data_IF_205607468830
#
_entry.id   IF_205607468830
#
_cell.length_a   1.000
_cell.length_b   1.000
_cell.length_c   1.000
_cell.angle_alpha   90.00
_cell.angle_beta   90.00
_cell.angle_gamma   90.00
#
_symmetry.space_group_name_H-M   'P 1'
#
loop_
_entity.id
_entity.type
_entity.pdbx_description
1 polymer ?
#
# COMPACT_ATOMS: atom_id res chain seq x y z
N UNK A 1 -53.11 20.22 -22.32
CA UNK A 1 -53.38 18.22 -22.04
C UNK A 1 -52.18 18.02 -22.50
N UNK A 2 -51.07 18.08 -21.51
CA UNK A 2 -49.75 16.94 -21.89
C UNK A 2 -49.91 15.44 -22.35
N UNK A 3 -49.39 15.28 -23.41
CA UNK A 3 -49.34 13.69 -23.77
C UNK A 3 -48.42 12.70 -22.98
N UNK A 4 -48.28 12.03 -22.46
CA UNK A 4 -47.14 11.31 -21.52
C UNK A 4 -46.72 9.62 -22.64
N UNK A 5 -46.54 10.05 -23.38
CA UNK A 5 -45.60 8.91 -24.22
C UNK A 5 -44.23 8.95 -24.39
N UNK A 6 -42.84 9.32 -23.45
CA UNK A 6 -41.55 9.56 -23.46
C UNK A 6 -41.07 9.07 -22.35
N UNK A 7 -41.96 7.99 -21.47
CA UNK A 7 -40.75 6.96 -20.77
C UNK A 7 -41.32 5.91 -20.55
N UNK A 8 -40.50 4.93 -21.54
CA UNK A 8 -40.50 3.44 -21.82
C UNK A 8 -38.71 3.45 -22.83
N UNK A 9 -38.12 3.81 -22.68
CA UNK A 9 -36.93 3.11 -23.53
C UNK A 9 -35.39 3.64 -22.57
N UNK A 10 -35.45 3.41 -21.33
CA UNK A 10 -33.97 3.54 -20.75
C UNK A 10 -33.69 2.88 -19.21
N UNK A 11 -34.62 1.95 -19.06
CA UNK A 11 -34.02 0.50 -17.99
C UNK A 11 -33.18 -0.76 -18.38
N UNK A 12 -31.98 -0.56 -19.57
CA UNK A 12 -31.60 -2.02 -19.72
C UNK A 12 -30.06 -1.85 -20.57
N UNK A 13 -29.20 -0.62 -19.55
CA UNK A 13 -28.16 -0.30 -19.96
C UNK A 13 -27.66 -0.44 -18.57
N UNK A 14 -28.26 -0.98 -17.38
CA UNK A 14 -26.83 -0.25 -16.05
C UNK A 14 -27.10 -1.57 -14.85
N UNK A 15 -26.44 -2.18 -15.50
CA UNK A 15 -25.18 -3.03 -14.21
C UNK A 15 -23.84 -3.38 -14.98
N UNK A 16 -23.64 -3.38 -16.23
CA UNK A 16 -21.89 -3.68 -16.19
C UNK A 16 -21.08 -2.78 -16.06
N UNK A 17 -21.42 -1.42 -16.59
CA UNK A 17 -20.98 -0.10 -16.29
C UNK A 17 -19.82 -0.32 -14.76
N UNK A 18 -20.98 -0.19 -13.87
CA UNK A 18 -20.38 -0.05 -12.40
C UNK A 18 -19.66 -1.09 -11.70
N UNK A 19 -19.32 -2.25 -12.25
CA UNK A 19 -18.42 -2.97 -11.34
C UNK A 19 -17.23 -3.00 -12.19
N UNK A 20 -16.57 -2.77 -13.05
CA UNK A 20 -15.85 -2.02 -14.01
C UNK A 20 -15.27 -1.24 -13.28
N UNK A 21 -16.02 0.06 -12.53
CA UNK A 21 -15.26 1.41 -11.80
C UNK A 21 -14.67 0.92 -10.77
N UNK A 22 -15.28 -0.32 -9.90
CA UNK A 22 -14.93 -0.88 -8.39
C UNK A 22 -13.49 -0.99 -8.59
N UNK A 23 -12.96 -2.08 -9.40
CA UNK A 23 -11.65 -2.62 -9.90
C UNK A 23 -10.90 -2.03 -9.91
N UNK A 24 -11.08 -0.70 -10.33
CA UNK A 24 -9.94 0.14 -11.41
C UNK A 24 -9.80 1.03 -10.09
N UNK A 25 -10.64 1.63 -9.22
CA UNK A 25 -10.32 2.32 -8.03
C UNK A 25 -9.17 1.33 -6.96
N UNK A 26 -9.50 0.03 -6.86
CA UNK A 26 -8.50 -0.89 -6.01
C UNK A 26 -7.55 -0.25 -5.67
N UNK A 27 -7.05 -0.35 -7.35
CA UNK A 27 -5.41 -0.72 -7.78
C UNK A 27 -4.04 0.51 -7.15
N UNK A 28 -5.48 1.97 -7.18
CA UNK A 28 -4.43 3.17 -7.30
C UNK A 28 -4.47 3.29 -5.85
N UNK A 29 -4.37 2.52 -4.37
CA UNK A 29 -4.95 2.85 -3.60
C UNK A 29 -3.24 2.39 -2.52
N UNK A 30 -3.01 1.40 -3.06
CA UNK A 30 -2.10 0.25 -2.19
C UNK A 30 -0.55 1.13 -2.17
N UNK A 31 0.15 0.81 -1.25
CA UNK A 31 1.62 1.53 -1.29
C UNK A 31 2.34 -0.10 -1.43
N UNK A 32 3.22 0.96 -2.74
CA UNK A 32 4.20 0.05 -3.45
C UNK A 32 5.73 0.44 -3.09
N UNK A 33 6.32 -0.59 -2.63
CA UNK A 33 7.95 -0.53 -2.19
C UNK A 33 8.69 -0.76 -3.38
N UNK A 34 9.38 0.68 -3.84
CA UNK A 34 10.28 0.53 -5.14
C UNK A 34 10.85 -0.55 -4.60
N UNK A 35 11.59 -1.21 -6.07
CA UNK A 35 12.32 -2.36 -5.78
C UNK A 35 13.57 -2.92 -5.41
N UNK A 36 14.45 -1.31 -5.08
CA UNK A 36 15.65 -1.27 -5.03
C UNK A 36 15.74 -1.14 -3.69
N UNK A 37 14.46 0.20 -2.85
CA UNK A 37 14.85 -0.26 -1.82
C UNK A 37 13.99 -1.88 -1.26
N UNK A 38 13.25 -2.78 -1.77
CA UNK A 38 12.89 -3.93 -1.26
C UNK A 38 14.21 -4.70 -1.21
N UNK A 39 15.57 -4.54 -2.40
CA UNK A 39 15.83 -5.23 -2.21
C UNK A 39 17.26 -4.73 -1.20
N UNK A 40 17.40 -3.62 -0.83
CA UNK A 40 18.21 -3.19 0.40
C UNK A 40 17.29 -3.80 1.77
N UNK A 41 16.06 -3.51 2.00
CA UNK A 41 15.07 -4.43 3.32
C UNK A 41 15.68 -5.71 3.24
N UNK A 42 15.54 -6.80 2.19
CA UNK A 42 15.73 -7.87 1.92
C UNK A 42 17.47 -8.61 2.79
N UNK A 43 18.38 -7.70 1.89
CA UNK A 43 19.75 -7.94 2.13
C UNK A 43 20.20 -7.50 3.53
N UNK A 44 19.45 -6.78 4.10
CA UNK A 44 19.77 -6.39 5.54
C UNK A 44 19.07 -6.80 6.56
N UNK A 45 18.12 -7.40 6.24
CA UNK A 45 17.09 -8.71 6.72
C UNK A 45 17.66 -9.99 7.12
N UNK A 46 18.61 -10.67 5.85
CA UNK A 46 19.14 -11.41 6.31
C UNK A 46 20.14 -11.53 7.07
N UNK A 47 21.33 -9.99 6.86
CA UNK A 47 21.93 -10.16 7.95
C UNK A 47 22.39 -10.10 9.07
N UNK A 48 21.36 -9.27 9.48
CA UNK A 48 21.44 -8.56 10.79
C UNK A 48 20.42 -9.49 11.58
N UNK A 49 19.22 -9.81 11.03
CA UNK A 49 18.18 -10.43 11.56
C UNK A 49 18.45 -11.78 11.20
N UNK A 50 19.78 -12.20 10.49
CA UNK A 50 18.95 -13.76 10.49
C UNK A 50 18.30 -14.74 9.23
N UNK A 51 17.20 -13.70 9.14
CA UNK A 51 15.83 -13.81 8.43
C UNK A 51 16.28 -14.95 7.07
N UNK A 52 15.51 -16.37 6.41
CA UNK A 52 15.62 -16.75 5.43
C UNK A 52 15.03 -15.58 4.08
N UNK A 53 15.71 -16.14 3.10
CA UNK A 53 15.13 -15.08 2.25
C UNK A 53 13.32 -14.99 2.02
N UNK A 54 13.13 -16.29 2.21
CA UNK A 54 11.32 -16.41 2.55
C UNK A 54 10.79 -15.25 3.69
N UNK A 55 11.45 -15.89 4.42
CA UNK A 55 10.98 -14.62 5.58
C UNK A 55 10.85 -13.24 5.52
N UNK A 56 12.59 -12.79 5.17
CA UNK A 56 12.74 -11.41 4.71
C UNK A 56 11.73 -11.18 3.27
N UNK A 57 11.02 -11.60 2.65
CA UNK A 57 10.40 -11.42 1.59
C UNK A 57 8.87 -10.90 2.00
N UNK A 58 8.42 -11.92 3.23
CA UNK A 58 7.36 -11.96 3.27
C UNK A 58 7.02 -11.04 4.51
N UNK A 59 7.94 -10.58 5.37
CA UNK A 59 8.28 -9.14 6.13
C UNK A 59 8.54 -7.96 5.28
N UNK A 60 8.71 -8.12 4.07
CA UNK A 60 8.52 -6.81 3.41
C UNK A 60 7.05 -6.77 2.57
N UNK A 61 6.39 -7.69 2.77
CA UNK A 61 5.14 -7.65 1.64
C UNK A 61 4.61 -7.15 3.34
N UNK A 62 4.43 -7.69 4.24
CA UNK A 62 3.65 -7.21 5.40
C UNK A 62 3.86 -6.06 6.02
N UNK A 63 4.87 -4.80 5.97
CA UNK A 63 5.16 -3.74 5.22
C UNK A 63 4.45 -3.02 4.70
N UNK A 64 4.81 -3.19 3.56
CA UNK A 64 3.70 -2.74 2.60
C UNK A 64 2.39 -2.79 2.83
N UNK A 65 1.65 -3.49 3.28
CA UNK A 65 0.20 -3.62 3.29
C UNK A 65 0.19 -2.99 4.96
N UNK A 66 1.28 -2.52 5.76
CA UNK A 66 1.15 -2.00 7.26
C UNK A 66 1.21 -0.41 6.58
N UNK A 67 1.96 -0.04 5.20
CA UNK A 67 1.57 1.57 5.18
C UNK A 67 0.67 1.42 4.44
N UNK A 68 0.08 0.54 3.48
CA UNK A 68 -1.46 0.57 3.18
C UNK A 68 -2.42 1.25 3.99
N UNK A 69 -2.56 0.33 5.33
CA UNK A 69 -2.73 1.15 6.53
C UNK A 69 -2.73 2.42 6.57
N UNK A 70 -1.31 2.40 6.88
CA UNK A 70 -1.42 4.18 7.50
C UNK A 70 -1.52 5.32 6.61
N UNK A 71 -1.28 4.80 4.97
CA UNK A 71 -1.88 5.85 4.18
C UNK A 71 -3.87 6.11 4.16
N UNK A 72 -4.37 4.81 4.37
CA UNK A 72 -5.74 5.12 4.58
C UNK A 72 -6.43 5.84 6.33
N UNK A 73 -4.81 6.03 6.96
CA UNK A 73 -5.31 7.07 8.49
C UNK A 73 -5.32 5.72 9.64
N UNK A 74 -5.38 4.33 8.91
CA UNK A 74 -5.35 3.35 9.93
C UNK A 74 -3.98 3.21 11.06
N UNK A 75 -3.86 3.65 12.47
CA UNK A 75 -2.81 3.83 12.57
C UNK A 75 -2.65 2.20 13.62
N UNK A 76 -1.47 2.04 14.09
CA UNK A 76 -1.68 0.86 15.22
C UNK A 76 -0.54 0.43 15.38
N UNK A 77 0.55 -0.10 16.40
CA UNK A 77 1.38 -0.09 16.78
C UNK A 77 1.88 -1.72 15.70
N UNK A 78 3.17 -1.49 14.93
CA UNK A 78 3.75 -2.19 13.78
C UNK A 78 3.89 -3.96 14.85
N UNK A 79 3.50 -5.46 14.18
CA UNK A 79 4.11 -6.20 14.70
C UNK A 79 5.61 -6.17 14.71
N UNK A 80 6.30 -7.43 15.42
CA UNK A 80 7.69 -7.20 14.85
C UNK A 80 8.01 -7.73 13.70
N UNK A 81 6.92 -8.20 12.99
CA UNK A 81 7.50 -8.55 11.46
C UNK A 81 7.60 -7.27 10.65
N UNK A 82 6.55 -6.85 11.47
CA UNK A 82 6.76 -4.89 10.24
C UNK A 82 7.96 -4.28 10.76
N UNK A 83 8.09 -4.00 12.71
CA UNK A 83 9.19 -3.31 12.94
C UNK A 83 10.41 -3.18 12.35
N UNK A 84 10.99 -4.53 11.90
CA UNK A 84 12.24 -5.15 11.66
C UNK A 84 12.58 -4.53 10.19
N UNK A 85 11.51 -5.01 9.25
CA UNK A 85 11.50 -4.21 7.82
C UNK A 85 11.48 -2.54 7.90
N UNK A 86 10.70 -2.04 8.54
CA UNK A 86 10.61 -0.79 8.83
C UNK A 86 11.89 0.16 9.09
N UNK A 87 12.20 -0.55 10.08
CA UNK A 87 13.81 -0.35 11.03
C UNK A 87 14.94 -0.40 10.08
N UNK A 88 14.25 -1.04 8.95
CA UNK A 88 15.84 -1.38 7.90
C UNK A 88 16.06 -0.84 6.58
N UNK A 89 14.50 -0.07 6.40
CA UNK A 89 13.81 1.17 5.24
C UNK A 89 14.40 2.39 5.76
N UNK A 90 14.06 2.84 7.07
CA UNK A 90 14.87 4.13 7.52
C UNK A 90 16.33 4.00 8.13
N UNK A 91 16.67 3.15 8.19
CA UNK A 91 17.90 3.29 7.85
C UNK A 91 18.74 3.50 6.84
N UNK A 92 18.30 3.88 5.40
CA UNK A 92 18.30 4.40 4.28
C UNK A 92 17.99 5.77 4.10
N UNK A 93 17.93 6.52 4.85
CA UNK A 93 17.33 7.92 5.08
C UNK A 93 16.80 8.70 3.41
N UNK A 94 17.57 8.69 2.84
CA UNK A 94 17.88 9.26 0.92
C UNK A 94 16.74 8.70 0.34
N UNK A 95 16.84 7.43 0.56
CA UNK A 95 15.59 6.14 -0.16
C UNK A 95 14.08 6.41 0.34
N UNK A 96 14.54 6.22 1.79
CA UNK A 96 12.95 6.03 2.40
C UNK A 96 12.77 7.88 2.90
N UNK A 97 13.09 8.88 2.62
CA UNK A 97 12.13 9.87 2.27
C UNK A 97 12.24 10.29 1.07
N UNK A 98 12.37 9.97 -0.03
CA UNK A 98 11.83 10.22 -1.35
C UNK A 98 10.56 9.37 -1.59
N UNK A 99 10.49 7.89 -0.59
CA UNK A 99 9.50 7.13 -0.75
C UNK A 99 8.49 7.42 -0.12
N UNK A 100 8.50 8.09 1.28
CA UNK A 100 7.35 8.69 2.08
C UNK A 100 7.18 9.73 1.59
N UNK A 101 7.82 10.63 0.89
CA UNK A 101 6.98 11.90 0.03
C UNK A 101 6.48 11.72 -0.98
N UNK A 102 6.47 10.51 -1.59
CA UNK A 102 6.16 10.01 -2.76
C UNK A 102 4.48 9.65 -2.68
N UNK A 103 4.71 8.38 -1.76
CA UNK A 103 3.46 7.91 -1.19
C UNK A 103 2.64 8.70 -0.70
N UNK A 104 2.89 9.15 0.53
CA UNK A 104 2.41 10.00 2.00
C UNK A 104 2.10 11.93 1.50
N UNK A 105 3.23 12.26 0.86
CA UNK A 105 3.58 13.57 1.04
C UNK A 105 4.23 14.31 2.19
N UNK A 106 4.49 13.57 2.85
CA UNK A 106 5.52 14.07 4.31
C UNK A 106 6.10 12.13 4.98
N UNK A 107 7.15 13.14 5.71
CA UNK A 107 7.96 11.75 6.10
C UNK A 107 6.86 11.29 7.69
N UNK A 108 7.05 9.57 7.10
CA UNK A 108 6.47 8.83 8.10
C UNK A 108 7.50 8.32 9.32
N UNK A 109 6.87 9.20 10.51
CA UNK A 109 7.88 8.64 11.69
C UNK A 109 7.69 7.07 12.47
N UNK A 110 8.50 6.60 12.76
CA UNK A 110 8.98 5.21 12.92
C UNK A 110 8.95 5.29 14.75
N UNK A 111 8.56 4.78 15.54
CA UNK A 111 8.79 5.07 17.02
C UNK A 111 9.04 3.06 17.13
N UNK A 112 10.35 3.02 17.26
CA UNK A 112 10.17 1.46 17.57
C UNK A 112 9.36 0.86 18.76
N UNK A 113 9.49 -0.51 18.52
CA UNK A 113 8.61 -1.65 19.25
C UNK A 113 9.37 -1.33 20.41
#
# INVERSE_FOLDING_TARGET
>A
MTNQNTIRFVRSIIPVCILLIQSVVTVSNEVHIPSLDVQNIIERLKIEEQMSHEAAVNSVIELAHYYTTIKHGIHGSPSAMVDKPWHAHILNTPMYMEFTKTEFGHYVHHIPY
#
